data_IF_606770156362
#
_entry.id   IF_606770156362
#
_cell.length_a   1.000
_cell.length_b   1.000
_cell.length_c   1.000
_cell.angle_alpha   90.00
_cell.angle_beta   90.00
_cell.angle_gamma   90.00
#
_symmetry.space_group_name_H-M   'P 1'
#
loop_
_entity.id
_entity.type
_entity.pdbx_description
1 polymer ?
#
# COMPACT_ATOMS: atom_id res chain seq x y z
N UNK A 1 6.55 12.78 15.96
CA UNK A 1 7.26 12.12 14.56
C UNK A 1 8.37 11.97 14.41
N UNK A 2 9.28 10.54 15.17
CA UNK A 2 10.43 10.71 15.66
C UNK A 2 11.64 11.24 14.30
N UNK A 3 12.24 12.01 14.97
CA UNK A 3 13.45 12.54 13.70
C UNK A 3 13.96 11.25 13.19
N UNK A 4 14.15 10.08 13.37
CA UNK A 4 14.51 9.23 12.12
C UNK A 4 13.50 8.81 11.08
N UNK A 5 12.56 8.71 11.40
CA UNK A 5 11.60 8.90 9.95
C UNK A 5 11.81 10.37 8.83
N UNK A 6 11.80 11.50 9.68
CA UNK A 6 12.23 12.40 8.45
C UNK A 6 14.05 12.31 7.66
N UNK A 7 14.35 11.76 8.64
CA UNK A 7 16.45 11.60 7.98
C UNK A 7 15.83 10.49 7.37
N UNK A 8 15.60 9.18 7.33
CA UNK A 8 14.76 8.08 5.87
C UNK A 8 14.28 9.02 4.86
N UNK A 9 12.87 9.40 5.31
CA UNK A 9 12.53 10.42 4.09
C UNK A 9 13.18 11.17 3.06
N UNK A 10 14.16 12.05 3.93
CA UNK A 10 14.96 12.82 3.23
C UNK A 10 16.44 12.18 2.50
N UNK A 11 16.55 10.99 2.66
CA UNK A 11 17.47 10.09 2.28
C UNK A 11 17.11 9.29 1.16
N UNK A 12 15.63 9.15 1.59
CA UNK A 12 15.13 8.72 0.28
C UNK A 12 14.84 9.61 -0.89
N UNK A 13 14.22 10.97 -0.92
CA UNK A 13 14.39 11.47 -1.50
C UNK A 13 15.78 12.37 -2.47
N UNK A 14 16.61 12.21 -2.12
CA UNK A 14 18.01 11.90 -2.55
C UNK A 14 18.21 10.73 -3.08
N UNK A 15 18.34 9.62 -3.00
CA UNK A 15 18.70 8.20 -3.35
C UNK A 15 17.95 7.65 -4.45
N UNK A 16 16.42 8.25 -4.38
CA UNK A 16 15.55 7.99 -5.43
C UNK A 16 15.76 9.09 -7.02
N UNK A 17 16.33 10.07 -7.12
CA UNK A 17 16.74 10.88 -7.83
C UNK A 17 18.24 10.29 -8.61
N UNK A 18 18.69 9.85 -7.35
CA UNK A 18 20.17 9.46 -7.42
C UNK A 18 20.42 7.84 -8.38
N UNK A 19 19.51 7.25 -8.27
CA UNK A 19 19.34 5.83 -8.55
C UNK A 19 18.71 6.12 -10.30
N UNK A 20 17.85 7.19 -10.70
CA UNK A 20 16.89 7.48 -12.01
C UNK A 20 18.51 7.92 -12.68
N UNK A 21 19.55 8.85 -12.00
CA UNK A 21 19.99 9.24 -13.00
C UNK A 21 21.25 8.08 -13.26
N UNK A 22 21.69 7.62 -12.17
CA UNK A 22 22.49 6.32 -12.26
C UNK A 22 22.02 5.70 -13.68
N UNK A 23 20.86 5.30 -12.88
CA UNK A 23 20.30 4.34 -14.54
C UNK A 23 20.18 4.90 -15.88
N UNK A 24 19.99 6.25 -15.86
CA UNK A 24 19.99 6.60 -17.76
C UNK A 24 21.54 6.88 -17.76
N UNK A 25 22.28 7.35 -16.87
CA UNK A 25 23.58 7.55 -17.29
C UNK A 25 24.69 6.05 -17.30
N UNK A 26 24.51 4.95 -17.01
CA UNK A 26 25.15 3.67 -16.78
C UNK A 26 24.85 2.74 -18.07
N UNK A 27 23.06 2.94 -18.46
CA UNK A 27 22.38 1.82 -18.71
C UNK A 27 21.52 1.88 -20.13
N UNK A 28 21.91 3.29 -20.96
CA UNK A 28 21.63 3.54 -22.15
C UNK A 28 20.55 2.63 -22.64
N UNK A 29 19.37 3.36 -22.15
CA UNK A 29 17.49 3.28 -22.54
C UNK A 29 17.04 1.85 -22.45
N UNK A 30 17.97 0.52 -22.77
CA UNK A 30 16.89 -0.62 -23.58
C UNK A 30 16.74 -1.34 -21.34
N UNK A 31 17.34 -0.93 -20.48
CA UNK A 31 16.69 -1.61 -19.36
C UNK A 31 16.15 -0.93 -18.07
N UNK A 32 15.01 -0.03 -18.98
CA UNK A 32 13.95 1.37 -17.89
C UNK A 32 13.00 -0.12 -16.85
N UNK A 33 12.71 -1.37 -17.51
CA UNK A 33 12.17 -2.12 -16.30
C UNK A 33 12.94 -2.49 -15.33
N UNK A 34 14.24 -2.23 -15.50
CA UNK A 34 15.04 -2.89 -14.69
C UNK A 34 14.87 -1.89 -13.10
N UNK A 35 15.29 -1.01 -13.33
CA UNK A 35 15.36 0.67 -12.55
C UNK A 35 13.94 0.77 -12.36
N UNK A 36 12.66 0.87 -12.87
CA UNK A 36 11.37 1.06 -12.36
C UNK A 36 11.37 -0.32 -11.16
N UNK A 37 11.61 -1.72 -11.55
CA UNK A 37 11.56 -2.50 -10.67
C UNK A 37 12.19 -2.35 -9.45
N UNK A 38 13.38 -1.24 -9.28
CA UNK A 38 14.74 -1.33 -8.80
C UNK A 38 13.56 -0.01 -8.05
N UNK A 39 13.26 1.35 -8.11
CA UNK A 39 12.65 2.53 -7.73
C UNK A 39 11.19 1.94 -6.61
N UNK A 40 10.36 0.74 -7.41
CA UNK A 40 9.34 0.01 -6.85
C UNK A 40 9.91 -0.60 -5.67
N UNK A 41 10.91 -1.42 -5.34
CA UNK A 41 11.34 -1.96 -3.90
C UNK A 41 12.01 -1.19 -2.98
N UNK A 42 12.37 0.18 -3.81
CA UNK A 42 13.28 1.42 -2.55
C UNK A 42 11.93 1.87 -2.07
N UNK A 43 10.53 2.07 -2.81
CA UNK A 43 9.37 3.01 -2.37
C UNK A 43 8.60 2.08 -1.13
N UNK A 44 8.89 0.91 -1.28
CA UNK A 44 8.36 -0.28 -0.69
C UNK A 44 8.70 -0.07 0.91
N UNK A 45 10.16 0.39 1.53
CA UNK A 45 11.80 -0.07 2.62
C UNK A 45 10.33 1.29 3.22
N UNK A 46 10.45 2.77 2.92
CA UNK A 46 10.23 3.62 3.92
C UNK A 46 8.38 3.30 4.53
N UNK A 47 8.19 2.69 3.56
CA UNK A 47 6.22 2.20 3.71
C UNK A 47 6.74 1.42 5.08
N UNK A 48 7.30 0.13 4.66
CA UNK A 48 7.64 -0.81 5.93
C UNK A 48 8.14 -0.40 6.79
N UNK A 49 9.00 0.73 7.17
CA UNK A 49 9.76 1.09 8.23
C UNK A 49 8.63 2.50 8.98
N UNK A 50 7.60 2.58 8.22
CA UNK A 50 6.57 3.42 9.12
C UNK A 50 5.61 2.35 9.54
N UNK A 51 5.06 1.05 9.15
CA UNK A 51 4.48 0.08 9.63
C UNK A 51 5.00 -0.73 10.58
N UNK A 52 6.15 -1.26 10.88
CA UNK A 52 6.43 -2.33 11.47
C UNK A 52 7.09 -1.19 13.30
N UNK A 53 6.37 -0.67 13.25
CA UNK A 53 6.76 0.50 14.91
C UNK A 53 5.62 0.40 15.33
N UNK A 54 4.48 0.60 15.22
CA UNK A 54 2.69 -0.14 15.27
C UNK A 54 2.85 -1.15 16.15
N UNK A 55 1.87 -0.92 17.66
CA UNK A 55 1.65 -1.60 18.13
C UNK A 55 0.16 -1.51 18.26
N UNK A 56 -0.73 -2.28 17.33
CA UNK A 56 -2.28 -1.86 17.06
C UNK A 56 -2.68 -2.23 17.82
N UNK A 57 -3.65 -1.26 18.91
CA UNK A 57 -4.95 -1.71 19.57
C UNK A 57 -5.65 -2.59 19.47
N UNK A 58 -6.80 -3.42 20.13
CA UNK A 58 -7.41 -4.03 19.76
C UNK A 58 -8.55 -3.73 19.31
N UNK A 59 -8.96 -2.26 19.39
CA UNK A 59 -10.20 -1.98 18.85
C UNK A 59 -9.34 -1.57 17.68
N UNK A 60 -8.31 -0.87 17.03
CA UNK A 60 -7.94 -0.86 15.72
C UNK A 60 -8.18 -1.97 14.81
N UNK A 61 -7.63 -2.69 15.84
CA UNK A 61 -7.62 -4.35 14.47
C UNK A 61 -9.27 -4.86 14.59
N UNK A 62 -9.91 -4.86 15.45
CA UNK A 62 -11.35 -4.74 15.18
C UNK A 62 -11.79 -3.94 13.75
N UNK A 63 -11.33 -2.63 14.00
CA UNK A 63 -12.10 -1.49 13.35
C UNK A 63 -11.65 -2.46 11.52
N UNK A 64 -10.47 -2.74 11.48
CA UNK A 64 -9.67 -2.95 10.23
C UNK A 64 -10.34 -3.92 9.81
N UNK A 65 -10.40 -5.36 10.51
CA UNK A 65 -11.20 -6.61 10.51
C UNK A 65 -12.47 -6.10 9.64
N UNK A 66 -13.62 -5.68 10.57
CA UNK A 66 -15.20 -5.28 9.93
C UNK A 66 -14.81 -4.17 9.01
N UNK A 67 -14.74 -3.58 8.24
CA UNK A 67 -13.79 -2.62 7.23
C UNK A 67 -13.12 -3.60 6.62
N UNK A 68 -12.81 -4.68 6.25
CA UNK A 68 -12.09 -5.34 5.70
C UNK A 68 -13.22 -6.58 4.56
N UNK A 69 -14.45 -6.90 6.04
CA UNK A 69 -15.38 -7.61 5.75
C UNK A 69 -16.44 -6.74 4.81
N UNK A 70 -16.34 -5.75 5.17
CA UNK A 70 -17.81 -4.31 4.34
C UNK A 70 -17.01 -5.03 3.12
N UNK A 71 -15.89 -4.28 2.64
CA UNK A 71 -14.91 -4.53 1.58
C UNK A 71 -15.06 -5.52 0.69
N UNK A 72 -15.03 -6.68 1.40
CA UNK A 72 -15.26 -8.14 0.78
C UNK A 72 -16.74 -8.44 0.19
N UNK A 73 -17.19 -7.85 1.26
CA UNK A 73 -18.81 -8.32 1.04
C UNK A 73 -19.49 -7.34 -0.07
N UNK A 74 -18.55 -6.26 0.02
CA UNK A 74 -19.25 -5.03 -1.43
C UNK A 74 -18.55 -5.88 -2.72
N UNK A 75 -17.34 -5.71 -2.55
CA UNK A 75 -16.73 -6.88 -4.10
C UNK A 75 -17.70 -7.77 -4.22
N UNK A 76 -18.09 -8.45 -3.74
CA UNK A 76 -19.27 -10.27 -3.98
C UNK A 76 -20.51 -9.26 -4.54
N UNK A 77 -21.17 -8.33 -3.54
CA UNK A 77 -22.54 -8.03 -3.46
C UNK A 77 -22.24 -7.48 -5.24
N UNK A 78 -21.57 -6.52 -5.45
CA UNK A 78 -21.47 -5.68 -7.40
C UNK A 78 -20.76 -6.33 -7.99
N UNK A 79 -20.58 -8.01 -7.87
CA UNK A 79 -19.75 -8.81 -8.99
C UNK A 79 -20.43 -8.46 -10.18
N UNK A 80 -21.46 -8.38 -9.91
CA UNK A 80 -22.42 -8.26 -11.06
C UNK A 80 -22.54 -7.14 -11.73
N UNK A 81 -22.04 -6.00 -11.01
CA UNK A 81 -22.41 -4.71 -11.75
C UNK A 81 -20.67 -4.36 -12.61
N UNK A 82 -20.42 -4.10 -13.73
CA UNK A 82 -19.11 -3.88 -14.10
C UNK A 82 -19.52 -2.30 -13.67
N UNK A 83 -17.85 -1.57 -13.46
CA UNK A 83 -17.56 -0.49 -13.16
C UNK A 83 -18.05 0.07 -11.54
N UNK A 84 -18.68 -0.82 -10.93
CA UNK A 84 -18.57 0.17 -9.59
C UNK A 84 -18.00 -1.13 -8.66
N UNK A 85 -17.01 -0.94 -7.91
CA UNK A 85 -16.46 -1.81 -6.90
C UNK A 85 -16.37 -0.74 -5.65
N UNK A 86 -17.11 -0.72 -5.10
CA UNK A 86 -17.09 -0.17 -3.67
C UNK A 86 -15.70 0.11 -3.04
N UNK A 87 -14.91 -0.95 -2.52
CA UNK A 87 -13.49 -1.20 -2.43
C UNK A 87 -12.39 -0.31 -1.91
N UNK A 88 -12.42 0.35 -3.23
CA UNK A 88 -11.43 1.62 -2.85
C UNK A 88 -11.76 2.91 -1.69
N UNK A 89 -13.54 3.21 -2.44
CA UNK A 89 -13.86 4.13 -1.53
C UNK A 89 -13.83 3.94 -0.32
N UNK A 90 -14.07 2.74 0.19
CA UNK A 90 -14.22 1.75 1.66
C UNK A 90 -12.68 2.25 1.94
N UNK A 91 -11.73 2.00 1.66
CA UNK A 91 -10.21 1.95 2.08
C UNK A 91 -9.97 3.11 1.89
N UNK A 92 -10.00 4.52 1.06
CA UNK A 92 -9.83 5.87 1.72
C UNK A 92 -10.53 6.22 2.33
N UNK A 93 -11.91 5.51 2.73
CA UNK A 93 -12.24 6.89 3.74
C UNK A 93 -11.82 6.27 5.48
N UNK A 94 -11.13 4.65 5.30
CA UNK A 94 -10.59 4.06 6.59
C UNK A 94 -9.32 4.72 6.62
N UNK A 95 -8.48 4.86 5.55
CA UNK A 95 -7.06 6.12 5.51
C UNK A 95 -7.39 7.14 5.99
N UNK A 96 -8.46 8.28 5.67
CA UNK A 96 -8.86 9.46 6.17
C UNK A 96 -8.84 10.03 7.44
N UNK A 97 -10.20 8.01 7.90
CA UNK A 97 -10.63 8.09 9.24
C UNK A 97 -9.77 7.75 10.29
N UNK A 98 -9.42 6.92 10.33
CA UNK A 98 -8.19 5.87 11.01
C UNK A 98 -6.88 6.04 11.03
N UNK A 99 -5.88 7.09 9.87
CA UNK A 99 -5.12 6.87 9.08
C UNK A 99 -4.81 6.19 8.11
N UNK A 100 -3.77 6.36 7.33
CA UNK A 100 -2.85 5.93 6.13
C UNK A 100 -2.64 4.38 6.27
N UNK A 101 -1.98 4.19 7.34
CA UNK A 101 -1.38 2.81 7.77
C UNK A 101 -2.73 1.73 7.41
N UNK A 102 -3.87 2.24 8.57
CA UNK A 102 -4.76 1.49 9.01
C UNK A 102 -5.59 1.63 7.39
N UNK A 103 -5.94 2.43 6.74
CA UNK A 103 -6.30 2.23 5.61
C UNK A 103 -5.59 1.13 4.31
N UNK A 104 -4.31 1.20 4.26
CA UNK A 104 -3.20 0.30 3.40
C UNK A 104 -3.63 -1.23 4.47
N UNK A 105 -3.57 -1.33 5.41
CA UNK A 105 -4.40 -2.57 6.11
C UNK A 105 -5.15 -3.15 5.76
N UNK A 106 -6.36 -2.61 6.20
CA UNK A 106 -7.84 -2.75 5.32
C UNK A 106 -8.16 -2.95 4.10
N UNK A 107 -7.03 -2.24 3.01
CA UNK A 107 -7.03 -2.59 1.28
C UNK A 107 -6.10 -4.33 1.38
N UNK A 108 -5.57 -3.42 1.75
CA UNK A 108 -4.12 -5.56 1.80
C UNK A 108 -4.74 -6.52 1.82
N UNK A 109 -5.91 -6.36 3.37
CA UNK A 109 -6.59 -7.71 3.62
C UNK A 109 -7.41 -7.51 2.75
N UNK A 110 -7.99 -6.87 2.55
CA UNK A 110 -9.52 -7.04 1.87
C UNK A 110 -9.01 -7.43 0.28
N UNK A 111 -7.88 -7.30 -0.08
CA UNK A 111 -7.57 -7.70 -1.41
C UNK A 111 -7.10 -9.36 -1.49
N UNK A 112 -6.50 -9.82 -0.70
CA UNK A 112 -6.35 -11.04 -0.26
C UNK A 112 -7.71 -12.07 0.55
N UNK A 113 -8.16 -11.48 0.97
CA UNK A 113 -9.57 -12.46 1.56
C UNK A 113 -10.60 -12.61 0.47
N UNK A 114 -10.42 -11.40 0.06
CA UNK A 114 -11.39 -11.10 -1.42
C UNK A 114 -11.16 -12.02 -2.30
N UNK A 115 -9.77 -12.21 -2.94
CA UNK A 115 -9.12 -13.37 -3.87
C UNK A 115 -8.85 -14.85 -3.30
N UNK A 116 -9.14 -15.26 -2.14
CA UNK A 116 -9.33 -16.73 -1.45
C UNK A 116 -11.04 -16.95 -1.82
N UNK A 117 -11.98 -15.86 -1.94
CA UNK A 117 -13.81 -16.04 -1.77
C UNK A 117 -13.80 -16.42 -3.36
N UNK A 118 -13.02 -15.49 -4.21
CA UNK A 118 -13.15 -15.71 -5.80
C UNK A 118 -12.47 -16.81 -6.12
N UNK A 119 -11.56 -17.49 -5.51
CA UNK A 119 -10.71 -18.56 -6.24
C UNK A 119 -9.46 -18.25 -6.70
N UNK A 120 -9.10 -17.14 -6.54
CA UNK A 120 -7.70 -16.74 -7.49
C UNK A 120 -6.35 -16.70 -6.80
N UNK A 121 -6.90 -17.41 -5.17
CA UNK A 121 -6.10 -17.57 -4.07
C UNK A 121 -5.46 -18.60 -3.53
#
# INVERSE_FOLDING_TARGET
MKKRNILTALLFLILVPATIIGGVVFLNDRKYYFISLLLVIYTMIPFFLSFEGRKPKAREIIIIAVLTAIAVAGRAAFFMVPQFKPVVALIIIAGVCFGGETGFLAGSMTALVSNFFFGMG
#
